data_IF_700119492013
#
_entry.id   IF_700119492013
#
_cell.length_a   1.000
_cell.length_b   1.000
_cell.length_c   1.000
_cell.angle_alpha   90.00
_cell.angle_beta   90.00
_cell.angle_gamma   90.00
#
_symmetry.space_group_name_H-M   'P 1'
#
loop_
_entity.id
_entity.type
_entity.pdbx_description
1 polymer ?
#
# COMPACT_ATOMS: atom_id res chain seq x y z
N UNK A 1 2.23 -11.40 -3.48
CA UNK A 1 1.31 -10.76 -4.69
C UNK A 1 1.65 -9.58 -5.37
N UNK A 2 2.55 -8.43 -4.64
CA UNK A 2 2.72 -7.34 -5.24
C UNK A 2 4.16 -7.68 -6.01
N UNK A 3 4.93 -8.65 -5.22
CA UNK A 3 6.52 -8.62 -6.37
C UNK A 3 5.96 -9.81 -6.88
N UNK A 4 4.81 -10.95 -7.44
CA UNK A 4 4.90 -11.68 -8.54
C UNK A 4 4.37 -10.96 -9.69
N UNK A 5 3.96 -9.90 -9.36
CA UNK A 5 3.29 -8.88 -10.28
C UNK A 5 4.55 -8.17 -10.79
N UNK A 6 4.85 -7.37 -9.90
CA UNK A 6 6.63 -6.58 -10.67
C UNK A 6 7.65 -7.94 -11.02
N UNK A 7 7.70 -8.99 -10.90
CA UNK A 7 8.30 -9.87 -11.50
C UNK A 7 7.80 -10.37 -13.44
N UNK A 8 6.33 -10.52 -13.16
CA UNK A 8 6.01 -11.14 -14.61
C UNK A 8 5.62 -9.61 -15.31
N UNK A 9 5.69 -7.90 -14.81
CA UNK A 9 5.29 -7.30 -15.61
C UNK A 9 7.04 -6.41 -15.76
N UNK A 10 8.09 -6.79 -15.36
CA UNK A 10 9.21 -6.56 -15.39
C UNK A 10 10.55 -7.34 -16.27
N UNK A 11 9.49 -8.95 -16.61
CA UNK A 11 10.17 -10.02 -16.49
C UNK A 11 11.52 -10.53 -15.61
N UNK A 12 11.55 -10.28 -14.93
CA UNK A 12 12.62 -10.76 -13.93
C UNK A 12 12.27 -12.10 -13.57
N UNK A 13 13.15 -12.74 -12.84
CA UNK A 13 12.68 -13.91 -12.10
C UNK A 13 13.24 -14.08 -10.38
N UNK A 14 12.08 -13.37 -9.71
CA UNK A 14 12.51 -13.51 -8.49
C UNK A 14 11.87 -14.62 -7.70
N UNK A 15 12.59 -15.53 -6.74
CA UNK A 15 12.16 -16.40 -5.82
C UNK A 15 11.42 -15.78 -4.63
N UNK A 16 10.02 -16.19 -4.56
CA UNK A 16 9.27 -15.80 -3.37
C UNK A 16 9.38 -16.83 -2.30
N UNK A 17 9.81 -15.84 -1.07
CA UNK A 17 9.78 -16.43 0.20
C UNK A 17 9.00 -16.19 1.35
N UNK A 18 8.08 -16.78 1.59
CA UNK A 18 6.73 -16.93 2.61
C UNK A 18 7.09 -16.33 3.66
N UNK A 19 6.72 -14.96 4.60
CA UNK A 19 7.05 -14.99 5.90
C UNK A 19 5.32 -15.06 6.31
N UNK A 20 4.69 -15.82 7.20
CA UNK A 20 3.60 -16.12 8.27
C UNK A 20 3.55 -15.46 9.39
N UNK A 21 4.75 -15.49 9.95
CA UNK A 21 4.94 -15.23 11.51
C UNK A 21 5.65 -14.42 11.70
N UNK A 22 7.27 -14.36 10.52
CA UNK A 22 8.02 -13.21 11.45
C UNK A 22 7.76 -12.01 10.35
N UNK A 23 8.74 -11.39 10.91
CA UNK A 23 8.72 -10.12 10.12
C UNK A 23 10.13 -10.36 8.88
N UNK A 24 9.91 -9.88 7.54
CA UNK A 24 10.61 -10.02 6.72
C UNK A 24 11.93 -9.24 6.71
N UNK A 25 11.96 -7.87 7.73
CA UNK A 25 13.03 -7.00 7.64
C UNK A 25 14.44 -7.50 8.53
N UNK A 26 14.77 -8.26 9.41
CA UNK A 26 15.78 -9.23 10.38
C UNK A 26 16.31 -9.52 8.58
N UNK A 27 15.53 -10.38 8.03
CA UNK A 27 16.27 -10.89 7.01
C UNK A 27 16.61 -10.62 5.31
N UNK A 28 16.11 -9.02 5.21
CA UNK A 28 16.86 -8.38 4.28
C UNK A 28 17.90 -7.29 5.30
N UNK A 29 18.18 -7.03 6.23
CA UNK A 29 18.90 -6.40 6.71
C UNK A 29 19.71 -7.40 7.13
N UNK A 30 20.06 -8.54 6.96
CA UNK A 30 20.71 -9.21 7.62
C UNK A 30 20.87 -9.54 5.90
N UNK A 31 21.15 -9.48 5.09
CA UNK A 31 21.12 -9.83 3.59
C UNK A 31 20.69 -11.33 3.51
N UNK A 32 19.79 -12.07 3.92
CA UNK A 32 19.07 -13.16 3.52
C UNK A 32 18.60 -13.12 2.56
N UNK A 33 17.75 -12.18 2.28
CA UNK A 33 16.99 -12.18 1.49
C UNK A 33 17.07 -10.37 0.81
N UNK A 34 17.51 -10.32 -0.81
CA UNK A 34 17.60 -9.44 -0.99
C UNK A 34 16.78 -8.00 -1.28
N UNK A 35 15.11 -8.38 -1.35
CA UNK A 35 14.02 -7.12 -1.35
C UNK A 35 12.97 -7.75 -0.96
N UNK A 36 12.32 -6.60 -0.57
CA UNK A 36 10.53 -6.54 -0.08
C UNK A 36 9.69 -5.56 -0.76
N UNK A 37 9.01 -6.07 -0.62
CA UNK A 37 7.47 -5.56 -0.96
C UNK A 37 6.42 -4.84 -0.04
N UNK A 38 6.65 -3.93 0.47
CA UNK A 38 5.88 -3.56 2.12
C UNK A 38 5.31 -2.38 1.37
N UNK A 39 4.29 -2.06 2.66
CA UNK A 39 3.52 -0.46 3.04
C UNK A 39 5.05 0.28 3.31
N UNK A 40 5.27 1.18 2.74
CA UNK A 40 6.24 2.36 3.14
C UNK A 40 5.84 2.79 4.80
N UNK A 41 4.68 2.75 5.28
CA UNK A 41 4.73 2.71 6.87
C UNK A 41 5.31 2.04 7.70
N UNK A 42 5.02 0.60 6.99
CA UNK A 42 6.52 -0.84 7.70
C UNK A 42 7.95 -0.15 7.54
N UNK A 43 8.18 0.25 6.36
CA UNK A 43 9.74 0.47 6.12
C UNK A 43 10.21 1.79 6.58
N UNK A 44 9.91 2.74 6.95
CA UNK A 44 10.49 3.92 6.70
C UNK A 44 11.29 4.23 8.06
N UNK A 45 10.78 3.21 9.83
CA UNK A 45 11.74 3.15 10.29
C UNK A 45 13.13 2.95 9.71
N UNK A 46 13.16 1.78 9.23
CA UNK A 46 14.25 1.46 8.72
C UNK A 46 14.99 1.39 7.36
N UNK A 47 14.45 2.40 6.84
CA UNK A 47 15.02 3.35 6.04
C UNK A 47 15.74 4.60 6.63
N UNK A 48 14.81 5.40 7.52
CA UNK A 48 15.45 6.51 8.09
C UNK A 48 16.84 6.45 8.88
N UNK A 49 16.90 5.63 9.78
CA UNK A 49 18.32 4.92 10.06
C UNK A 49 19.38 4.46 8.82
N UNK A 50 19.30 3.99 7.57
CA UNK A 50 20.04 3.86 6.78
C UNK A 50 20.09 1.82 6.56
N UNK A 51 19.19 1.61 7.43
CA UNK A 51 19.22 -0.37 7.07
C UNK A 51 18.74 -0.33 5.44
N UNK A 52 17.64 -0.15 5.11
CA UNK A 52 16.87 0.18 3.78
C UNK A 52 16.88 0.97 3.05
N UNK A 53 17.07 0.61 1.85
CA UNK A 53 17.06 1.74 0.67
C UNK A 53 15.70 1.43 -0.22
N UNK A 54 14.69 2.96 0.04
CA UNK A 54 13.95 2.40 -1.06
C UNK A 54 14.05 2.36 -2.38
N UNK A 55 14.03 1.74 -3.46
CA UNK A 55 14.17 1.47 -5.17
C UNK A 55 13.06 2.08 -5.85
N UNK A 56 11.90 2.26 -5.44
CA UNK A 56 10.88 2.34 -6.32
C UNK A 56 9.34 2.97 -5.50
N UNK A 57 8.52 3.88 -5.74
CA UNK A 57 7.61 3.97 -4.96
C UNK A 57 6.27 3.56 -5.89
N UNK A 58 5.06 3.36 -5.41
CA UNK A 58 3.73 3.43 -5.99
C UNK A 58 3.34 4.87 -6.06
N UNK A 59 2.32 5.16 -6.84
CA UNK A 59 2.01 6.15 -7.30
C UNK A 59 2.19 6.78 -8.64
N UNK A 60 1.45 7.92 -8.40
CA UNK A 60 1.12 8.86 -9.82
C UNK A 60 2.64 9.76 -9.84
N UNK A 61 2.71 10.55 -8.76
CA UNK A 61 3.87 11.18 -8.57
C UNK A 61 4.85 10.84 -7.31
N UNK A 62 6.05 11.34 -7.29
CA UNK A 62 7.07 10.97 -6.48
C UNK A 62 6.90 11.09 -4.57
N UNK A 63 6.49 10.77 -3.72
CA UNK A 63 6.11 10.96 -2.34
C UNK A 63 6.63 11.98 -1.87
N UNK A 64 5.75 13.05 -1.64
CA UNK A 64 6.87 14.18 -1.09
C UNK A 64 7.66 14.46 0.05
N UNK A 65 7.79 13.02 0.86
CA UNK A 65 8.63 12.42 2.15
C UNK A 65 9.94 11.68 1.02
N UNK A 66 9.80 11.64 -0.31
CA UNK A 66 10.95 10.88 -0.55
C UNK A 66 11.08 11.37 -2.10
N UNK A 67 11.75 12.79 -2.22
CA UNK A 67 11.86 13.12 -3.65
C UNK A 67 12.36 12.60 -4.55
N UNK A 68 13.66 12.29 -3.79
CA UNK A 68 14.57 11.75 -4.73
C UNK A 68 14.28 9.65 -5.28
N UNK A 69 12.92 9.45 -5.07
CA UNK A 69 12.64 8.48 -5.25
C UNK A 69 11.85 7.86 -6.16
N UNK A 70 11.62 7.11 -7.04
CA UNK A 70 11.09 7.15 -8.59
C UNK A 70 9.86 7.03 -8.22
N UNK A 71 9.35 7.17 -9.16
CA UNK A 71 7.59 5.79 -9.29
C UNK A 71 8.63 4.93 -9.77
N UNK A 72 7.52 3.42 -9.91
CA UNK A 72 7.70 2.63 -10.69
C UNK A 72 7.26 2.79 -12.37
N UNK A 73 6.54 3.49 -12.44
CA UNK A 73 6.16 4.29 -13.70
C UNK A 73 7.48 4.89 -14.25
N UNK A 74 8.04 5.83 -13.39
CA UNK A 74 9.19 6.40 -14.12
C UNK A 74 10.44 5.38 -13.84
N UNK A 75 10.85 4.32 -13.54
CA UNK A 75 11.63 3.11 -13.30
C UNK A 75 10.87 2.14 -14.28
N UNK A 76 10.01 2.69 -15.83
CA UNK A 76 9.21 2.07 -16.90
C UNK A 76 8.54 0.97 -16.63
N UNK A 77 8.03 0.83 -15.28
CA UNK A 77 6.57 -0.37 -15.14
C UNK A 77 5.16 0.65 -15.01
N UNK A 78 5.09 1.26 -16.21
CA UNK A 78 3.54 1.65 -16.23
C UNK A 78 2.34 1.00 -15.83
N UNK A 79 2.09 -0.08 -15.75
CA UNK A 79 1.06 -1.52 -15.52
C UNK A 79 1.32 -1.35 -14.13
N UNK A 80 2.40 -1.28 -13.18
CA UNK A 80 2.31 -1.94 -11.72
C UNK A 80 1.79 -0.99 -10.50
N UNK A 81 1.02 -0.83 -10.01
CA UNK A 81 0.39 0.05 -9.25
C UNK A 81 0.10 -0.04 -8.04
N UNK A 82 0.55 -1.67 -7.33
CA UNK A 82 -0.20 -2.37 -6.15
C UNK A 82 -0.28 -1.20 -4.79
N UNK A 83 -1.36 -1.19 -4.26
CA UNK A 83 -1.93 0.33 -3.43
C UNK A 83 -2.26 -0.52 -2.25
N UNK A 84 -1.42 -0.77 -1.06
CA UNK A 84 -2.36 -0.73 0.43
C UNK A 84 -2.92 0.47 0.91
N UNK A 85 -4.11 -0.04 1.33
CA UNK A 85 -5.01 0.71 1.98
C UNK A 85 -5.82 0.08 3.32
N UNK A 86 -6.10 1.29 4.07
CA UNK A 86 -6.53 0.88 4.81
C UNK A 86 -8.44 1.54 5.17
N UNK A 87 -9.51 0.57 5.82
CA UNK A 87 -10.41 1.27 5.47
C UNK A 87 -11.45 1.02 7.04
N UNK A 88 -12.37 1.40 7.53
CA UNK A 88 -13.30 1.51 8.31
C UNK A 88 -14.44 0.81 8.17
N UNK A 89 -15.17 -0.30 8.44
CA UNK A 89 -15.86 -1.05 8.18
C UNK A 89 -17.34 -1.50 9.09
N UNK A 90 -18.37 -1.35 8.91
CA UNK A 90 -19.53 -1.60 10.04
C UNK A 90 -20.17 -3.20 9.24
N UNK A 91 -20.49 -3.94 10.48
CA UNK A 91 -21.44 -4.72 10.14
C UNK A 91 -22.60 -4.83 9.21
N UNK A 92 -22.42 -5.69 8.68
CA UNK A 92 -23.73 -5.82 7.38
C UNK A 92 -24.93 -5.31 8.18
N UNK A 93 -25.89 -4.53 7.40
CA UNK A 93 -27.17 -3.84 8.11
C UNK A 93 -27.08 -3.16 9.15
N UNK A 94 -25.74 -2.52 9.53
CA UNK A 94 -25.81 -1.52 10.46
C UNK A 94 -26.71 -0.13 9.83
N UNK A 95 -27.46 0.85 10.74
CA UNK A 95 -28.47 1.61 9.94
C UNK A 95 -27.56 2.68 9.38
N UNK A 96 -28.31 3.54 8.43
CA UNK A 96 -27.31 4.10 7.32
C UNK A 96 -27.53 5.48 8.58
N UNK A 97 -28.14 5.68 9.40
CA UNK A 97 -27.75 7.55 10.27
C UNK A 97 -25.88 6.98 11.06
N UNK A 98 -26.19 5.75 11.63
CA UNK A 98 -24.79 5.19 12.13
C UNK A 98 -23.58 5.54 10.93
N UNK A 99 -23.93 4.85 10.48
CA UNK A 99 -22.82 4.72 9.17
C UNK A 99 -22.46 6.15 8.44
N UNK A 100 -23.26 7.03 8.30
CA UNK A 100 -23.33 8.57 7.77
C UNK A 100 -22.89 9.10 9.06
N UNK A 101 -23.13 9.22 10.52
CA UNK A 101 -22.09 9.33 11.19
C UNK A 101 -20.98 9.05 11.73
N UNK A 102 -20.70 7.95 11.59
CA UNK A 102 -18.86 7.21 11.73
C UNK A 102 -17.87 8.32 10.42
N UNK A 103 -19.00 7.97 8.97
CA UNK A 103 -18.33 8.78 7.90
C UNK A 103 -18.01 10.07 8.21
N UNK A 104 -18.31 10.77 8.57
CA UNK A 104 -18.93 12.29 9.12
C UNK A 104 -17.91 12.40 9.89
N UNK A 105 -17.30 11.73 11.27
CA UNK A 105 -16.14 11.71 11.81
C UNK A 105 -15.20 11.62 11.46
N UNK A 106 -14.99 10.19 9.92
CA UNK A 106 -13.65 10.00 10.02
C UNK A 106 -13.46 11.22 8.89
N UNK A 107 -14.63 11.63 8.04
CA UNK A 107 -13.65 12.60 6.80
C UNK A 107 -13.71 13.88 7.88
N UNK A 108 -13.86 14.72 8.98
CA UNK A 108 -13.30 15.59 9.96
C UNK A 108 -12.24 15.34 10.49
N UNK A 109 -12.02 14.06 11.22
CA UNK A 109 -10.78 13.78 11.53
C UNK A 109 -9.76 13.59 10.21
N UNK A 110 -9.71 13.07 9.72
CA UNK A 110 -8.81 12.99 8.10
C UNK A 110 -8.31 14.18 7.62
N UNK A 111 -9.61 14.96 7.62
CA UNK A 111 -9.24 16.40 6.90
C UNK A 111 -8.98 18.03 7.82
N UNK A 112 -9.46 17.54 9.08
CA UNK A 112 -9.85 18.65 9.81
C UNK A 112 -8.53 18.51 11.11
N UNK A 113 -7.95 17.27 11.29
CA UNK A 113 -6.87 16.94 12.12
C UNK A 113 -5.67 17.36 12.19
N UNK A 114 -4.73 18.46 12.12
CA UNK A 114 -3.72 18.82 11.72
C UNK A 114 -2.78 17.68 12.57
N UNK A 115 -2.59 17.44 13.96
CA UNK A 115 -1.85 16.31 13.96
C UNK A 115 -1.67 14.97 13.47
N UNK A 116 -3.03 14.33 13.29
CA UNK A 116 -3.07 13.13 12.47
C UNK A 116 -2.72 13.31 11.35
N UNK A 117 -3.02 14.06 10.44
CA UNK A 117 -2.47 14.46 9.84
C UNK A 117 -0.69 14.10 9.51
N UNK A 118 -0.41 15.26 9.81
CA UNK A 118 1.05 15.18 9.78
C UNK A 118 1.36 14.05 10.73
N UNK A 119 1.28 13.11 11.90
CA UNK A 119 1.52 11.97 12.47
C UNK A 119 1.33 10.96 10.75
N UNK A 120 0.33 10.68 10.10
CA UNK A 120 0.15 10.04 9.27
C UNK A 120 1.28 9.87 8.28
N UNK A 121 1.42 11.54 7.94
CA UNK A 121 2.54 12.10 6.98
C UNK A 121 4.06 11.29 7.09
N UNK A 122 3.88 11.84 8.32
CA UNK A 122 5.53 11.14 9.07
C UNK A 122 5.84 9.48 8.76
N UNK A 123 4.44 8.77 9.01
CA UNK A 123 5.26 7.24 8.40
C UNK A 123 5.05 7.51 6.66
N UNK A 124 4.92 8.09 5.93
CA UNK A 124 4.62 7.97 4.78
C UNK A 124 3.35 7.40 4.29
N UNK A 125 2.22 7.82 4.35
CA UNK A 125 0.79 7.54 4.58
C UNK A 125 0.16 8.92 3.81
N UNK A 126 -0.82 8.47 3.21
CA UNK A 126 -2.15 9.78 2.43
C UNK A 126 -3.51 9.52 3.21
N UNK A 127 -3.68 10.46 3.87
CA UNK A 127 -5.41 10.39 4.71
C UNK A 127 -6.01 10.84 3.08
N UNK A 128 -7.04 10.00 2.96
CA UNK A 128 -8.11 10.48 1.92
C UNK A 128 -9.60 10.51 2.55
N UNK A 129 -10.17 11.45 2.92
CA UNK A 129 -11.31 11.54 2.92
C UNK A 129 -12.76 10.82 1.66
N UNK A 130 -13.12 9.85 1.89
CA UNK A 130 -14.20 9.48 1.15
C UNK A 130 -15.32 9.46 1.76
N UNK A 131 -16.36 9.72 0.94
CA UNK A 131 -17.86 8.78 1.49
C UNK A 131 -18.08 7.23 1.23
N UNK A 132 -19.22 6.89 1.83
CA UNK A 132 -19.42 5.03 1.88
C UNK A 132 -19.40 4.89 0.60
N UNK A 133 -20.41 5.69 -0.47
CA UNK A 133 -20.31 4.95 -1.95
C UNK A 133 -18.88 5.35 -2.71
N UNK A 134 -17.95 6.51 -2.42
CA UNK A 134 -16.56 6.38 -3.21
C UNK A 134 -15.77 5.39 -2.60
N UNK A 135 -15.73 5.42 -1.28
CA UNK A 135 -15.38 4.41 -1.40
C UNK A 135 -15.93 2.29 -1.44
N UNK A 136 -16.89 2.67 -1.52
CA UNK A 136 -17.63 0.79 -2.09
C UNK A 136 -17.07 0.89 -3.99
N UNK A 137 -17.00 1.87 -4.22
CA UNK A 137 -16.67 2.30 -5.74
C UNK A 137 -15.00 2.23 -6.07
N UNK A 138 -14.60 2.22 -4.86
CA UNK A 138 -13.18 2.05 -4.81
C UNK A 138 -12.27 1.05 -4.67
N UNK A 139 -13.15 0.33 -3.48
CA UNK A 139 -12.97 -0.96 -3.78
C UNK A 139 -13.36 -2.47 -4.34
N UNK A 140 -14.44 -1.78 -5.65
CA UNK A 140 -14.68 -2.22 -6.27
C UNK A 140 -14.19 -2.62 -7.49
N UNK A 141 -13.25 -1.57 -7.92
CA UNK A 141 -12.02 -1.13 -9.02
C UNK A 141 -10.82 -1.84 -8.31
N UNK A 142 -10.19 -1.94 -6.90
CA UNK A 142 -9.31 -2.02 -6.57
C UNK A 142 -9.00 -3.59 -6.63
N UNK A 143 -10.54 -4.54 -6.23
CA UNK A 143 -10.73 -5.84 -5.98
C UNK A 143 -10.75 -6.59 -7.75
N UNK A 144 -11.10 -5.59 -8.62
CA UNK A 144 -10.90 -6.08 -10.09
C UNK A 144 -9.91 -6.28 -10.54
N UNK A 145 -8.46 -4.48 -10.06
CA UNK A 145 -7.65 -4.75 -10.60
C UNK A 145 -6.50 -6.20 -9.85
N UNK A 146 -7.04 -6.33 -8.59
CA UNK A 146 -6.22 -7.19 -7.88
C UNK A 146 -6.70 -9.04 -8.66
N UNK A 147 -7.71 -8.87 -8.67
CA UNK A 147 -7.99 -10.38 -9.72
C UNK A 147 -7.42 -10.04 -10.80
N UNK A 148 -7.22 -9.45 -11.62
CA UNK A 148 -6.77 -9.72 -12.95
C UNK A 148 -4.77 -9.67 -12.64
N UNK A 149 -4.39 -8.99 -11.57
CA UNK A 149 -3.12 -9.19 -11.30
C UNK A 149 -2.99 -10.49 -11.01
N UNK A 150 -3.59 -11.37 -9.94
CA UNK A 150 -3.66 -12.37 -9.57
C UNK A 150 -3.88 -13.55 -10.71
N UNK A 151 -4.75 -13.59 -11.59
CA UNK A 151 -4.78 -14.31 -12.44
C UNK A 151 -3.39 -14.68 -13.44
N UNK A 152 -2.89 -13.32 -14.10
CA UNK A 152 -1.97 -12.97 -14.81
C UNK A 152 -0.38 -13.69 -14.28
N UNK A 153 -0.50 -13.85 -12.79
CA UNK A 153 0.61 -14.50 -11.92
C UNK A 153 0.34 -15.87 -12.06
N UNK A 154 -0.31 -16.53 -12.03
CA UNK A 154 -0.81 -18.07 -12.07
C UNK A 154 -1.08 -18.45 -10.13
N UNK A 155 -0.76 -17.84 -9.53
CA UNK A 155 -0.82 -17.96 -8.42
C UNK A 155 -1.59 -18.50 -7.53
N UNK A 156 -1.70 -19.47 -6.94
CA UNK A 156 -2.79 -20.59 -6.38
C UNK A 156 -2.09 -19.71 -4.43
N UNK A 157 -3.66 -19.75 -4.06
CA UNK A 157 -3.80 -19.33 -2.41
C UNK A 157 -4.14 -20.54 -2.35
N UNK A 158 -3.60 -21.22 -1.46
CA UNK A 158 -3.74 -22.41 -0.67
C UNK A 158 -3.90 -22.21 0.53
#
# INVERSE_FOLDING_TARGET
>A
LAGEWFAAGSGTKIKFVPYNTTSPYTDVVGGQINVIFDALPAAVGNVKVGKLKILALTGKTRHPSFPDVPTFAEAGLTDYSPTAWIGLFAPAGTPKPIVDKLSAAMQKATTQNPALIEKWRSYGGELKAMTPEEFTAFIKTDSAMWGQAIRGTGIKLD
#
